data_IF_585068065940
#
_entry.id   IF_585068065940
#
_cell.length_a   1.000
_cell.length_b   1.000
_cell.length_c   1.000
_cell.angle_alpha   90.00
_cell.angle_beta   90.00
_cell.angle_gamma   90.00
#
_symmetry.space_group_name_H-M   'P 1'
#
loop_
_entity.id
_entity.type
_entity.pdbx_description
1 polymer ?
#
# COMPACT_ATOMS: atom_id res chain seq x y z
N UNK A 1 -17.21 15.21 -18.13
CA UNK A 1 -17.46 14.05 -17.37
C UNK A 1 -16.64 13.45 -17.15
N UNK A 2 -16.48 13.45 -15.66
CA UNK A 2 -15.35 13.29 -14.67
C UNK A 2 -15.73 11.39 -14.10
N UNK A 3 -14.96 10.61 -15.16
CA UNK A 3 -14.75 9.31 -14.57
C UNK A 3 -14.17 9.19 -12.86
N UNK A 4 -14.85 9.06 -11.68
CA UNK A 4 -14.34 9.21 -10.38
C UNK A 4 -13.78 7.56 -10.54
N UNK A 5 -12.50 7.37 -10.60
CA UNK A 5 -11.41 6.12 -10.30
C UNK A 5 -12.30 5.75 -8.46
N UNK A 6 -13.31 5.25 -8.40
CA UNK A 6 -13.59 4.75 -7.13
C UNK A 6 -12.53 3.71 -6.90
N UNK A 7 -11.43 3.74 -6.17
CA UNK A 7 -10.53 2.61 -5.41
C UNK A 7 -11.11 1.82 -4.67
N UNK A 8 -11.89 0.61 -4.93
CA UNK A 8 -12.58 -0.24 -4.27
C UNK A 8 -11.43 -1.02 -3.58
N UNK A 9 -11.39 -0.59 -2.15
CA UNK A 9 -10.68 -1.17 -1.23
C UNK A 9 -10.93 -2.95 -1.87
N UNK A 10 -10.32 -3.53 -2.00
CA UNK A 10 -9.85 -5.17 -2.55
C UNK A 10 -10.18 -5.77 -1.52
N UNK A 11 -10.97 -5.87 -1.16
CA UNK A 11 -11.53 -7.11 0.02
C UNK A 11 -10.92 -8.34 -0.31
N UNK A 12 -10.77 -9.51 -0.83
CA UNK A 12 -10.31 -10.57 -1.25
C UNK A 12 -9.06 -11.00 -0.72
N UNK A 13 -8.10 -9.95 -0.95
CA UNK A 13 -6.68 -9.85 -0.83
C UNK A 13 -6.27 -9.35 0.77
N UNK A 14 -7.33 -9.50 1.81
CA UNK A 14 -7.62 -9.32 3.20
C UNK A 14 -6.86 -11.09 3.67
N UNK A 15 -7.06 -12.28 2.94
CA UNK A 15 -6.81 -13.37 3.77
C UNK A 15 -5.72 -13.54 4.06
N UNK A 16 -4.64 -13.10 3.72
CA UNK A 16 -3.49 -13.25 3.70
C UNK A 16 -2.57 -12.15 4.08
N UNK A 17 -3.28 -11.17 4.42
CA UNK A 17 -2.34 -9.62 5.01
C UNK A 17 -2.22 -9.93 6.48
N UNK A 18 -0.79 -9.98 7.13
CA UNK A 18 -0.72 -10.40 8.41
C UNK A 18 -1.23 -9.06 9.91
N UNK A 19 -2.37 -8.29 9.10
CA UNK A 19 -3.30 -7.41 9.95
C UNK A 19 -4.74 -7.93 10.45
N UNK A 20 -5.13 -8.52 10.77
CA UNK A 20 -6.53 -8.80 11.16
C UNK A 20 -6.34 -8.33 12.46
N UNK A 21 -5.78 -8.22 13.71
CA UNK A 21 -5.98 -7.11 14.63
C UNK A 21 -5.24 -6.19 15.04
N UNK A 22 -5.96 -5.45 15.52
CA UNK A 22 -5.15 -3.93 15.99
C UNK A 22 -3.88 -3.70 16.59
N UNK A 23 -3.34 -5.05 17.34
CA UNK A 23 -2.30 -5.45 17.75
C UNK A 23 -1.06 -5.41 17.14
N UNK A 24 -1.31 -6.03 15.49
CA UNK A 24 -0.49 -6.25 14.30
C UNK A 24 -0.16 -4.66 14.11
N UNK A 25 -0.27 -3.72 14.14
CA UNK A 25 -0.06 -2.75 13.47
C UNK A 25 1.57 -1.94 14.24
N UNK A 26 1.77 -2.69 15.19
CA UNK A 26 3.32 -2.55 15.63
C UNK A 26 4.30 -3.98 16.17
N UNK A 27 4.14 -4.88 15.26
CA UNK A 27 4.15 -6.13 15.94
C UNK A 27 5.54 -6.87 15.32
N UNK A 28 6.14 -6.34 14.40
CA UNK A 28 7.54 -6.95 13.89
C UNK A 28 8.50 -5.60 13.10
N UNK A 29 9.49 -6.24 12.40
CA UNK A 29 10.23 -5.37 12.21
C UNK A 29 10.31 -5.02 10.41
N UNK A 30 9.62 -5.68 10.16
CA UNK A 30 8.54 -4.88 8.62
C UNK A 30 7.71 -4.05 9.01
N UNK A 31 7.93 -3.04 7.67
CA UNK A 31 6.56 -1.70 7.88
C UNK A 31 5.59 -2.58 6.12
N UNK A 32 4.46 -1.82 6.17
CA UNK A 32 3.80 -2.06 5.40
C UNK A 32 2.74 -0.62 5.35
N UNK A 33 2.97 -0.47 4.14
CA UNK A 33 2.16 0.53 3.38
C UNK A 33 0.72 0.13 3.01
N UNK A 34 -0.38 0.82 4.25
CA UNK A 34 -1.73 0.03 3.79
C UNK A 34 -2.31 0.80 2.51
N UNK A 35 -2.55 1.80 2.99
CA UNK A 35 -3.63 2.85 2.04
C UNK A 35 -2.76 4.40 1.89
N UNK A 36 -2.75 4.51 0.54
CA UNK A 36 -2.39 6.18 0.12
C UNK A 36 -2.73 6.48 -0.70
N UNK A 37 -3.98 6.98 0.10
CA UNK A 37 -5.11 8.20 -0.66
C UNK A 37 -4.56 9.44 -0.96
N UNK A 38 -4.31 10.16 -2.68
CA UNK A 38 -4.25 11.08 -2.99
C UNK A 38 -5.29 11.48 -3.84
N UNK A 39 -6.54 12.28 -3.43
CA UNK A 39 -7.38 12.72 -4.30
C UNK A 39 -7.67 13.33 -5.44
N UNK A 40 -6.56 14.02 -5.43
CA UNK A 40 -6.08 15.21 -6.57
C UNK A 40 -5.21 15.01 -7.35
N UNK A 41 -4.54 13.70 -7.42
CA UNK A 41 -3.40 12.92 -7.92
C UNK A 41 -2.77 13.53 -6.85
N UNK A 42 -0.75 12.46 -7.45
CA UNK A 42 0.70 13.01 -6.38
C UNK A 42 0.15 11.25 -5.43
N UNK A 43 -0.08 10.45 -6.19
CA UNK A 43 0.58 9.47 -5.33
C UNK A 43 1.65 9.04 -5.41
N UNK A 44 2.60 9.14 -6.50
CA UNK A 44 3.68 8.79 -6.60
C UNK A 44 4.47 10.32 -5.64
N UNK A 45 4.05 11.38 -5.82
CA UNK A 45 5.24 12.02 -4.79
C UNK A 45 4.92 11.82 -3.31
N UNK A 46 3.61 11.29 -3.13
CA UNK A 46 3.23 10.92 -1.13
C UNK A 46 4.19 9.76 -1.34
N UNK A 47 4.38 8.59 -2.12
CA UNK A 47 4.81 7.32 -1.72
C UNK A 47 6.56 7.68 -1.62
N UNK A 48 6.93 8.59 -2.83
CA UNK A 48 8.35 9.36 -2.49
C UNK A 48 8.60 9.89 -1.81
N UNK A 49 8.05 10.61 -0.78
CA UNK A 49 8.19 11.31 0.32
C UNK A 49 8.21 10.44 1.74
N UNK A 50 7.05 9.10 1.37
CA UNK A 50 7.20 8.45 2.46
C UNK A 50 8.89 7.34 2.59
N UNK A 51 8.95 7.54 1.26
CA UNK A 51 10.41 6.68 1.06
C UNK A 51 11.81 7.08 1.73
N UNK A 52 11.40 8.62 1.15
CA UNK A 52 13.09 9.19 1.03
C UNK A 52 13.17 10.24 2.25
N UNK A 53 11.75 10.99 3.20
CA UNK A 53 11.70 11.49 3.90
C UNK A 53 11.61 10.84 5.28
N UNK A 54 10.22 10.37 5.20
CA UNK A 54 9.58 9.67 6.63
C UNK A 54 10.17 8.30 7.20
N UNK A 55 10.89 6.93 6.00
CA UNK A 55 11.18 6.17 6.17
C UNK A 55 12.69 6.17 5.60
N UNK A 56 14.09 7.15 5.51
CA UNK A 56 14.98 6.77 5.13
C UNK A 56 15.50 5.17 5.08
N UNK A 57 16.08 4.43 4.36
CA UNK A 57 16.91 3.69 3.94
C UNK A 57 16.08 2.00 4.51
N UNK A 58 14.77 2.18 4.64
CA UNK A 58 14.05 1.02 5.61
C UNK A 58 13.41 1.01 4.26
N UNK A 59 12.81 -0.70 4.18
CA UNK A 59 12.58 -1.69 3.35
C UNK A 59 10.94 -1.63 3.83
N UNK A 60 10.07 -1.03 2.48
CA UNK A 60 8.49 -0.62 2.88
C UNK A 60 7.94 -2.09 2.21
N UNK A 61 7.11 -2.57 2.03
CA UNK A 61 6.07 -3.48 1.41
C UNK A 61 4.91 -2.47 1.11
N UNK A 62 4.40 -2.89 -0.01
CA UNK A 62 2.89 -2.89 -0.42
C UNK A 62 2.53 -3.92 -1.31
N UNK A 63 0.69 -3.92 -1.25
CA UNK A 63 0.21 -5.14 -1.71
C UNK A 63 -0.03 -3.95 -2.89
N UNK A 64 0.17 -4.31 -4.14
CA UNK A 64 -0.07 -3.51 -5.31
C UNK A 64 -0.62 -4.76 -6.63
N UNK A 65 -1.55 -4.81 -7.68
CA UNK A 65 -1.75 -5.34 -8.57
C UNK A 65 -0.82 -5.99 -8.78
N UNK A 66 -0.74 -7.36 -9.62
CA UNK A 66 0.12 -8.24 -10.38
C UNK A 66 0.27 -6.82 -12.07
N UNK A 67 1.35 -6.76 -12.65
CA UNK A 67 1.10 -6.22 -13.79
C UNK A 67 0.88 -6.37 -14.79
N UNK A 68 0.26 -7.66 -14.53
CA UNK A 68 -1.18 -8.66 -15.77
C UNK A 68 -2.37 -8.40 -15.50
N UNK A 69 -2.62 -7.79 -14.40
CA UNK A 69 -3.98 -8.14 -13.62
C UNK A 69 -4.71 -9.23 -12.85
N UNK A 70 -3.71 -10.58 -13.23
CA UNK A 70 -4.44 -11.33 -12.27
C UNK A 70 -4.97 -11.17 -10.58
N UNK A 71 -3.86 -11.24 -10.54
CA UNK A 71 -3.92 -11.06 -8.85
C UNK A 71 -2.90 -9.91 -8.06
N UNK A 72 -3.06 -10.16 -6.61
CA UNK A 72 -1.61 -8.95 -5.62
C UNK A 72 -0.41 -9.61 -5.76
N UNK A 73 -0.02 -8.71 -5.72
CA UNK A 73 1.68 -8.79 -5.57
C UNK A 73 2.27 -7.77 -4.56
N UNK A 74 2.72 -8.97 -3.94
CA UNK A 74 3.79 -7.77 -2.56
C UNK A 74 5.27 -7.25 -3.23
N UNK A 75 4.89 -5.61 -3.46
CA UNK A 75 6.06 -5.30 -3.74
C UNK A 75 7.01 -4.27 -2.96
N UNK A 76 8.29 -4.57 -2.60
CA UNK A 76 9.34 -4.07 -1.94
C UNK A 76 9.86 -3.00 -2.19
N UNK A 77 10.37 -2.13 -1.56
CA UNK A 77 11.11 -0.70 -2.02
C UNK A 77 11.77 -0.07 -0.62
#
# INVERSE_FOLDING_TARGET
MMTTHSTAIVAPAAAHLPFTHPADRNSGKTRWLMDALAPFSGQDEVIKEIREKVFPGKRIKTLQPAPDGSEMAVVEW
#
